data_IF_196727281344
#
_entry.id   IF_196727281344
#
_cell.length_a   1.000
_cell.length_b   1.000
_cell.length_c   1.000
_cell.angle_alpha   90.00
_cell.angle_beta   90.00
_cell.angle_gamma   90.00
#
_symmetry.space_group_name_H-M   'P 1'
#
loop_
_entity.id
_entity.type
_entity.pdbx_description
1 polymer ?
#
# COMPACT_ATOMS: atom_id res chain seq x y z
N UNK A 1 30.46 -18.18 -13.49
CA UNK A 1 29.30 -18.78 -13.40
C UNK A 1 28.26 -18.44 -12.71
N UNK A 2 28.30 -17.79 -11.72
CA UNK A 2 27.34 -17.02 -10.70
C UNK A 2 26.59 -15.89 -11.12
N UNK A 3 27.17 -15.32 -12.37
CA UNK A 3 26.68 -14.23 -12.99
C UNK A 3 25.83 -14.31 -13.97
N UNK A 4 26.25 -15.67 -14.65
CA UNK A 4 25.21 -16.35 -16.00
C UNK A 4 23.81 -16.65 -15.56
N UNK A 5 23.82 -16.94 -14.31
CA UNK A 5 22.87 -17.85 -13.15
C UNK A 5 21.73 -16.96 -12.92
N UNK A 6 22.53 -15.75 -12.54
CA UNK A 6 21.36 -14.48 -11.89
C UNK A 6 20.57 -14.08 -13.61
N UNK A 7 21.69 -14.12 -14.41
CA UNK A 7 20.99 -13.08 -16.14
C UNK A 7 19.27 -14.23 -16.48
N UNK A 8 19.93 -15.32 -16.24
CA UNK A 8 19.01 -16.33 -16.64
C UNK A 8 17.73 -16.58 -15.74
N UNK A 9 18.25 -16.35 -14.43
CA UNK A 9 16.95 -16.05 -13.67
C UNK A 9 16.03 -14.72 -14.19
N UNK A 10 16.43 -13.84 -14.20
CA UNK A 10 15.77 -12.35 -14.19
C UNK A 10 14.76 -12.66 -15.97
N UNK A 11 15.70 -13.93 -16.52
CA UNK A 11 14.64 -13.48 -18.20
C UNK A 11 13.90 -14.22 -18.00
N UNK A 12 13.64 -15.46 -17.13
CA UNK A 12 12.74 -16.30 -17.10
C UNK A 12 11.62 -15.58 -16.06
N UNK A 13 11.71 -14.70 -15.06
CA UNK A 13 10.54 -13.60 -14.29
C UNK A 13 10.10 -12.89 -15.15
N UNK A 14 10.73 -12.60 -16.32
CA UNK A 14 9.95 -11.83 -17.96
C UNK A 14 9.37 -12.72 -18.76
N UNK A 15 9.47 -14.02 -19.08
CA UNK A 15 8.64 -14.45 -19.79
C UNK A 15 7.46 -14.81 -19.63
N UNK A 16 6.98 -14.80 -18.56
CA UNK A 16 5.25 -14.71 -18.77
C UNK A 16 4.06 -13.39 -18.53
N UNK A 17 5.40 -12.06 -19.08
CA UNK A 17 4.74 -11.09 -19.38
C UNK A 17 4.55 -11.26 -20.86
N UNK A 18 4.95 -11.99 -21.68
CA UNK A 18 5.01 -12.05 -23.00
C UNK A 18 3.42 -12.84 -23.82
N UNK A 19 3.34 -13.78 -22.67
CA UNK A 19 2.07 -14.79 -23.22
C UNK A 19 0.41 -14.06 -23.05
N UNK A 20 0.56 -12.88 -22.09
CA UNK A 20 -0.68 -12.53 -21.58
C UNK A 20 -1.84 -11.76 -22.90
N UNK A 21 -1.49 -11.60 -24.41
CA UNK A 21 -2.13 -10.89 -25.20
C UNK A 21 -3.25 -12.11 -26.34
N UNK A 22 -3.90 -12.68 -25.56
CA UNK A 22 -4.88 -12.97 -26.03
C UNK A 22 -6.08 -12.06 -26.00
N UNK A 23 -6.77 -11.71 -26.77
CA UNK A 23 -8.13 -10.69 -26.89
C UNK A 23 -8.61 -11.88 -27.96
N UNK A 24 -9.87 -12.11 -26.47
CA UNK A 24 -10.73 -12.47 -27.49
C UNK A 24 -11.85 -11.53 -27.34
N UNK A 25 -12.57 -11.76 -28.46
CA UNK A 25 -13.13 -10.53 -28.79
C UNK A 25 -14.51 -10.40 -27.98
N UNK A 26 -14.77 -10.97 -27.34
CA UNK A 26 -16.30 -11.44 -26.69
C UNK A 26 -16.18 -10.92 -24.89
N UNK A 27 -15.63 -10.79 -24.22
CA UNK A 27 -15.43 -9.91 -22.92
C UNK A 27 -16.12 -8.99 -23.07
N UNK A 28 -17.24 -9.29 -22.12
CA UNK A 28 -17.69 -8.27 -21.38
C UNK A 28 -17.24 -7.02 -21.07
N UNK A 29 -17.00 -5.75 -21.50
CA UNK A 29 -16.14 -5.09 -21.54
C UNK A 29 -16.45 -4.51 -19.78
N UNK A 30 -15.21 -5.48 -19.13
CA UNK A 30 -14.88 -5.13 -17.48
C UNK A 30 -15.01 -3.41 -18.01
N UNK A 31 -15.57 -2.94 -16.48
CA UNK A 31 -15.14 -1.74 -15.99
C UNK A 31 -13.92 -1.20 -15.13
N UNK A 32 -13.28 -2.17 -14.60
CA UNK A 32 -12.20 -2.41 -14.04
C UNK A 32 -12.65 -1.69 -12.45
N UNK A 33 -14.06 -2.03 -12.18
CA UNK A 33 -14.35 -1.94 -10.97
C UNK A 33 -13.55 -2.36 -9.48
N UNK A 34 -13.03 -3.49 -9.69
CA UNK A 34 -12.21 -4.00 -8.53
C UNK A 34 -10.71 -4.60 -9.35
N UNK A 35 -9.63 -3.65 -8.38
CA UNK A 35 -8.09 -3.84 -8.42
C UNK A 35 -7.99 -4.79 -7.43
N UNK A 36 -6.39 -5.39 -8.21
CA UNK A 36 -5.40 -5.92 -6.84
C UNK A 36 -4.25 -5.15 -7.21
N UNK A 37 -3.45 -4.81 -5.56
CA UNK A 37 -2.47 -3.59 -5.61
C UNK A 37 -1.92 -4.38 -4.95
N UNK A 38 -0.43 -3.87 -5.64
CA UNK A 38 0.70 -4.32 -4.86
C UNK A 38 1.70 -2.92 -4.10
N UNK A 39 1.76 -2.00 -3.41
CA UNK A 39 1.97 -1.07 -2.99
C UNK A 39 3.12 -0.74 -1.61
N UNK A 40 4.18 0.28 -1.99
CA UNK A 40 5.66 0.34 -0.92
C UNK A 40 4.65 1.85 -0.76
N UNK A 41 5.15 1.50 0.46
CA UNK A 41 4.88 3.69 1.57
C UNK A 41 3.70 3.69 1.37
N UNK A 42 2.24 2.69 1.43
CA UNK A 42 0.95 3.40 1.46
C UNK A 42 0.15 3.08 2.57
N UNK A 43 -0.96 2.82 2.62
CA UNK A 43 -1.72 2.71 4.29
C UNK A 43 -0.89 1.37 4.65
N UNK A 44 -0.88 0.28 4.33
CA UNK A 44 -0.37 -0.77 4.93
C UNK A 44 1.28 -0.52 5.39
N UNK A 45 1.64 0.92 5.67
CA UNK A 45 3.04 1.51 6.30
C UNK A 45 4.38 1.25 5.23
N UNK A 46 4.66 -0.33 5.09
CA UNK A 46 5.99 -0.11 4.07
C UNK A 46 5.79 -0.83 3.37
N UNK A 47 5.14 -1.75 2.97
CA UNK A 47 4.52 -2.81 1.36
C UNK A 47 3.29 -3.88 2.10
N UNK A 48 3.04 -3.59 1.14
CA UNK A 48 1.15 -4.54 1.06
C UNK A 48 0.61 -4.46 -0.23
N UNK A 49 0.20 -5.95 0.09
CA UNK A 49 -1.26 -5.86 -0.83
C UNK A 49 -2.57 -5.90 -0.41
N UNK A 50 -3.31 -5.21 -1.12
CA UNK A 50 -4.62 -4.45 -0.92
C UNK A 50 -5.62 -5.32 -2.40
N UNK A 51 -6.83 -5.24 -2.06
CA UNK A 51 -7.45 -5.30 -2.77
C UNK A 51 -8.70 -4.24 -2.66
N UNK A 52 -8.97 -3.38 -3.92
CA UNK A 52 -9.62 -2.40 -3.64
C UNK A 52 -10.79 -1.93 -5.02
N UNK A 53 -12.23 -1.94 -4.46
CA UNK A 53 -13.40 -2.16 -5.37
C UNK A 53 -14.39 -1.38 -5.07
N UNK A 54 -14.78 -1.00 -6.21
CA UNK A 54 -15.70 0.56 -6.34
C UNK A 54 -16.92 0.13 -5.66
N UNK A 55 -18.11 0.88 -4.96
CA UNK A 55 -19.52 0.55 -4.85
C UNK A 55 -20.48 0.55 -5.78
N UNK A 56 -20.23 1.69 -6.98
CA UNK A 56 -21.15 1.19 -8.19
C UNK A 56 -20.38 0.50 -9.21
N UNK A 57 -21.27 0.43 -10.09
CA UNK A 57 -20.83 -0.25 -11.24
C UNK A 57 -20.18 0.68 -12.25
N UNK A 58 -18.59 1.15 -11.92
CA UNK A 58 -18.37 2.83 -12.07
C UNK A 58 -16.89 2.08 -11.66
N UNK A 59 -15.45 2.87 -12.27
CA UNK A 59 -14.32 2.71 -12.10
C UNK A 59 -14.14 3.80 -11.01
N UNK A 60 -14.86 4.77 -11.21
CA UNK A 60 -14.71 6.39 -10.76
C UNK A 60 -15.90 6.68 -9.15
N UNK A 61 -15.16 7.37 -8.55
CA UNK A 61 -16.43 7.54 -7.41
C UNK A 61 -16.05 6.50 -6.14
N UNK A 62 -16.58 6.60 -5.13
CA UNK A 62 -16.61 6.33 -3.92
C UNK A 62 -16.24 4.51 -4.24
N UNK A 63 -15.40 4.08 -3.36
CA UNK A 63 -15.30 2.40 -2.75
C UNK A 63 -14.07 2.53 -1.73
N UNK A 64 -13.87 0.65 -1.48
CA UNK A 64 -13.19 0.25 -0.14
C UNK A 64 -11.81 -0.14 -0.44
N UNK A 65 -11.25 0.06 0.38
CA UNK A 65 -9.57 -0.98 0.14
C UNK A 65 -9.95 -1.88 1.49
N UNK A 66 -9.18 -2.80 1.69
CA UNK A 66 -8.71 -3.57 2.48
C UNK A 66 -7.07 -4.34 1.84
N UNK A 67 -6.51 -4.12 2.94
CA UNK A 67 -5.21 -5.16 2.24
C UNK A 67 -4.65 -6.03 3.90
N UNK A 68 -3.12 -6.30 3.23
CA UNK A 68 -2.32 -6.76 4.05
C UNK A 68 -1.07 -6.38 4.02
N UNK A 69 -0.41 -5.99 5.09
CA UNK A 69 0.70 -5.45 4.41
C UNK A 69 1.91 -6.10 5.34
N UNK A 70 3.20 -5.17 5.54
CA UNK A 70 4.22 -6.05 6.09
C UNK A 70 5.40 -4.98 6.50
N UNK A 71 5.35 -4.36 8.11
CA UNK A 71 6.42 -3.46 7.99
C UNK A 71 7.42 -4.06 9.41
N UNK A 72 8.79 -3.31 9.50
CA UNK A 72 10.14 -3.48 10.10
C UNK A 72 10.42 -2.76 10.20
N UNK A 73 10.60 -2.05 12.43
CA UNK A 73 11.16 -1.63 12.35
C UNK A 73 12.11 -1.63 13.64
N UNK A 74 13.00 -0.98 13.95
CA UNK A 74 13.69 -1.69 14.91
C UNK A 74 13.40 -1.32 16.64
N UNK A 75 12.92 -2.77 17.50
CA UNK A 75 12.45 -2.11 18.94
C UNK A 75 13.99 -1.46 19.50
N UNK A 76 13.80 -0.41 19.53
CA UNK A 76 14.28 0.28 20.67
C UNK A 76 13.69 0.63 22.03
N UNK A 77 14.52 -0.44 22.82
CA UNK A 77 13.99 -0.29 24.53
C UNK A 77 14.81 0.52 25.11
N UNK A 78 13.69 1.12 26.43
CA UNK A 78 14.16 2.17 27.48
C UNK A 78 14.79 1.16 28.51
N UNK A 79 16.08 1.38 29.14
CA UNK A 79 16.97 0.97 29.83
C UNK A 79 16.28 1.81 31.37
N UNK A 80 15.60 1.31 32.29
CA UNK A 80 15.34 2.21 32.97
C UNK A 80 16.53 2.29 34.36
N UNK A 81 17.05 1.93 34.22
CA UNK A 81 18.52 1.73 35.36
C UNK A 81 19.85 2.58 34.63
N UNK A 82 20.19 2.43 33.17
CA UNK A 82 20.85 3.21 33.05
C UNK A 82 20.75 4.89 31.74
N UNK A 83 19.40 4.95 31.97
CA UNK A 83 18.45 5.93 31.31
C UNK A 83 18.86 6.06 29.94
N UNK A 84 19.06 4.96 29.39
CA UNK A 84 19.68 4.92 27.66
C UNK A 84 18.55 4.55 27.33
N UNK A 85 18.67 4.43 25.77
CA UNK A 85 17.90 3.82 24.34
C UNK A 85 19.17 2.68 24.07
N UNK A 86 18.73 1.62 24.34
CA UNK A 86 19.74 0.54 23.41
C UNK A 86 18.72 0.08 22.65
N UNK A 87 19.50 0.08 21.46
CA UNK A 87 18.89 -0.83 20.01
C UNK A 87 18.92 -1.85 20.03
N UNK A 88 17.84 -2.38 20.02
CA UNK A 88 16.80 -3.68 20.14
C UNK A 88 16.80 -4.39 18.65
N UNK A 89 16.59 -5.30 18.22
CA UNK A 89 17.02 -6.75 16.97
C UNK A 89 15.62 -6.03 16.40
N UNK A 90 15.74 -6.31 15.04
CA UNK A 90 14.77 -5.74 13.79
C UNK A 90 13.90 -6.68 13.96
N UNK A 91 12.65 -6.19 14.37
CA UNK A 91 11.37 -6.71 14.84
C UNK A 91 10.30 -6.15 13.66
N UNK A 92 9.30 -7.37 13.06
CA UNK A 92 8.38 -7.18 11.51
C UNK A 92 6.80 -7.46 12.04
N UNK A 93 6.55 -7.15 11.49
CA UNK A 93 4.87 -6.81 12.29
C UNK A 93 4.23 -7.03 10.67
N UNK A 94 2.75 -7.67 10.84
CA UNK A 94 1.90 -7.43 9.67
C UNK A 94 1.04 -6.25 10.22
N UNK A 95 0.51 -5.73 8.80
CA UNK A 95 -0.72 -4.68 8.92
C UNK A 95 -1.82 -4.42 8.03
N UNK A 96 -2.65 -4.26 8.93
CA UNK A 96 -4.18 -4.61 8.03
C UNK A 96 -4.97 -3.28 7.75
N UNK A 97 -4.64 -2.93 6.60
CA UNK A 97 -5.16 -1.31 6.35
C UNK A 97 -7.10 -2.13 5.40
N UNK A 98 -7.71 -1.12 6.30
CA UNK A 98 -8.72 -0.88 6.03
C UNK A 98 -9.12 1.03 5.80
N UNK A 99 -9.71 1.33 4.35
CA UNK A 99 -9.84 2.66 3.85
C UNK A 99 -11.23 2.41 3.16
N UNK A 100 -11.54 3.65 2.85
CA UNK A 100 -13.00 4.37 2.14
C UNK A 100 -11.95 4.98 1.22
N UNK A 101 -12.07 5.06 0.01
CA UNK A 101 -12.00 6.18 -0.80
C UNK A 101 -13.04 6.24 -2.11
N UNK A 102 -12.36 7.80 -2.56
CA UNK A 102 -12.98 8.63 -3.95
C UNK A 102 -11.91 8.39 -5.37
N UNK A 103 -12.37 8.67 -6.13
CA UNK A 103 -11.78 8.21 -7.57
C UNK A 103 -12.58 9.41 -8.29
N UNK A 104 -11.81 10.82 -8.08
CA UNK A 104 -11.89 11.16 -9.19
C UNK A 104 -11.21 11.86 -10.35
N UNK A 105 -12.32 11.61 -11.72
CA UNK A 105 -11.58 11.90 -13.02
C UNK A 105 -12.83 11.92 -14.19
N UNK A 106 -12.37 11.72 -15.78
CA UNK A 106 -12.69 11.68 -16.82
C UNK A 106 -13.44 10.10 -17.39
N UNK A 107 -14.58 9.71 -17.52
CA UNK A 107 -14.76 8.53 -17.56
C UNK A 107 -14.03 7.81 -18.94
N UNK A 108 -13.44 8.97 -19.83
CA UNK A 108 -12.82 8.48 -21.03
C UNK A 108 -11.38 8.80 -20.68
N UNK A 109 -11.23 8.93 -19.94
CA UNK A 109 -9.66 9.07 -19.25
C UNK A 109 -9.02 7.77 -18.70
N UNK A 110 -8.00 7.81 -19.11
CA UNK A 110 -6.96 6.69 -18.26
C UNK A 110 -6.28 7.35 -16.72
N UNK A 111 -6.81 8.68 -16.82
CA UNK A 111 -6.31 9.28 -15.49
C UNK A 111 -7.23 9.98 -15.21
N UNK A 112 -6.70 9.54 -13.52
CA UNK A 112 -7.44 10.09 -12.25
C UNK A 112 -7.16 10.61 -11.21
N UNK A 113 -7.69 10.65 -9.84
CA UNK A 113 -6.70 11.65 -8.83
C UNK A 113 -7.62 10.58 -7.86
N UNK A 114 -7.48 10.31 -6.52
CA UNK A 114 -7.67 8.85 -5.56
C UNK A 114 -7.63 10.36 -4.23
N UNK A 115 -8.84 10.05 -3.30
CA UNK A 115 -8.02 10.64 -2.20
C UNK A 115 -9.12 9.50 -1.17
N UNK A 116 -8.28 8.87 -0.18
CA UNK A 116 -8.77 7.87 0.64
C UNK A 116 -7.86 8.12 2.00
N UNK A 117 -9.00 7.49 3.44
CA UNK A 117 -9.13 7.89 4.58
C UNK A 117 -9.40 6.29 5.01
N UNK A 118 -8.64 6.36 6.07
CA UNK A 118 -8.89 4.79 7.01
C UNK A 118 -8.19 4.56 8.17
N UNK A 119 -8.13 2.93 8.41
CA UNK A 119 -7.60 3.37 9.63
C UNK A 119 -6.04 1.58 9.48
N UNK A 120 -5.43 1.19 9.88
CA UNK A 120 -4.43 0.46 9.74
C UNK A 120 -3.97 0.25 11.15
N UNK A 121 -4.67 -1.29 11.33
CA UNK A 121 -3.98 -2.00 12.71
C UNK A 121 -2.85 -2.91 12.18
N UNK A 122 -1.72 -2.35 13.20
CA UNK A 122 -0.49 -3.26 13.26
C UNK A 122 -0.30 -4.47 14.49
N UNK A 123 -0.27 -5.70 14.00
CA UNK A 123 -0.01 -6.80 14.64
C UNK A 123 0.80 -6.55 15.83
N UNK A 124 1.88 -6.07 16.08
CA UNK A 124 2.95 -6.02 16.81
C UNK A 124 3.14 -4.78 17.54
N UNK A 125 3.17 -4.01 18.40
CA UNK A 125 3.87 -3.00 18.72
C UNK A 125 5.71 -2.62 18.75
N UNK A 126 5.48 -1.99 17.45
CA UNK A 126 6.53 -1.18 16.74
C UNK A 126 6.71 0.21 16.91
N UNK A 127 7.96 0.66 16.87
CA UNK A 127 8.39 2.21 16.50
C UNK A 127 8.13 2.16 15.34
N UNK A 128 6.99 2.62 14.53
CA UNK A 128 7.12 2.51 13.44
C UNK A 128 7.18 4.24 12.93
N UNK A 129 8.26 4.97 12.23
CA UNK A 129 8.59 6.09 11.55
C UNK A 129 8.50 7.09 12.95
N UNK A 130 9.05 6.64 13.92
CA UNK A 130 9.41 7.81 14.98
C UNK A 130 7.73 8.25 15.76
N UNK A 131 6.71 7.76 15.82
CA UNK A 131 5.93 8.24 16.44
C UNK A 131 5.68 8.23 17.76
N UNK A 132 6.82 7.23 18.20
CA UNK A 132 6.82 7.37 19.56
C UNK A 132 8.24 7.62 20.52
N UNK A 133 9.02 8.29 19.83
CA UNK A 133 10.13 9.21 20.26
C UNK A 133 9.74 10.39 20.90
N UNK A 134 8.30 11.02 20.88
CA UNK A 134 7.81 12.02 22.01
C UNK A 134 6.85 11.60 22.94
N UNK A 135 6.70 10.54 23.52
CA UNK A 135 5.55 10.38 24.21
C UNK A 135 5.80 9.03 25.11
N UNK A 136 5.71 9.07 26.31
CA UNK A 136 5.46 7.71 27.24
C UNK A 136 5.20 6.55 26.75
N UNK A 137 6.60 4.97 26.78
CA UNK A 137 6.74 4.19 26.11
C UNK A 137 5.06 3.23 26.26
N UNK A 138 4.62 3.68 27.24
CA UNK A 138 3.62 2.53 27.10
C UNK A 138 2.29 2.12 26.62
N UNK A 139 2.25 3.63 25.44
CA UNK A 139 1.27 3.94 24.72
C UNK A 139 1.59 3.47 22.91
N UNK A 140 2.78 2.50 22.48
CA UNK A 140 2.91 2.05 21.38
C UNK A 140 1.61 1.69 20.70
N UNK A 141 1.08 2.76 19.92
CA UNK A 141 -0.16 2.82 19.19
C UNK A 141 -0.68 1.73 18.11
N UNK A 142 -1.19 0.69 18.24
CA UNK A 142 -1.51 -0.60 17.23
C UNK A 142 -2.58 0.04 16.07
N UNK A 143 -2.84 0.51 16.01
CA UNK A 143 -4.07 1.71 15.65
C UNK A 143 -4.14 2.70 14.59
N UNK A 144 -3.45 3.29 13.52
CA UNK A 144 -3.13 4.17 13.23
C UNK A 144 -4.45 5.00 11.89
N UNK A 145 -4.18 6.20 11.91
CA UNK A 145 -5.27 6.98 11.06
C UNK A 145 -4.43 6.44 9.80
N UNK A 146 -4.96 6.42 8.97
CA UNK A 146 -4.08 6.64 7.11
C UNK A 146 -4.70 7.70 6.22
N UNK A 147 -4.07 8.61 5.55
CA UNK A 147 -4.98 9.41 4.51
C UNK A 147 -4.20 8.69 3.17
N UNK A 148 -4.83 8.82 1.80
CA UNK A 148 -3.66 8.72 0.95
C UNK A 148 -4.38 9.64 -0.40
N UNK A 149 -3.22 10.42 -1.30
CA UNK A 149 -3.71 11.32 -1.95
C UNK A 149 -2.82 10.69 -3.05
N UNK A 150 -3.51 9.56 -4.25
CA UNK A 150 -2.77 9.35 -4.94
C UNK A 150 -3.54 9.93 -6.47
N UNK A 151 -2.16 10.12 -7.32
CA UNK A 151 -2.10 10.08 -9.05
C UNK A 151 -2.55 8.92 -9.44
N UNK A 152 -3.33 8.04 -9.89
CA UNK A 152 -3.75 6.96 -10.73
C UNK A 152 -4.16 7.30 -11.73
N UNK A 153 -2.94 6.32 -12.92
CA UNK A 153 -3.37 5.76 -14.38
C UNK A 153 -3.89 4.19 -14.25
N UNK A 154 -5.11 4.17 -15.03
CA UNK A 154 -5.96 3.11 -15.08
C UNK A 154 -6.75 3.21 -16.71
N UNK A 155 -6.11 2.02 -17.39
CA UNK A 155 -7.39 2.20 -18.51
C UNK A 155 -8.88 1.86 -18.60
N UNK A 156 -9.30 2.41 -19.67
CA UNK A 156 -11.10 2.13 -19.16
C UNK A 156 -11.25 1.13 -19.36
N UNK A 157 -10.99 -0.20 -19.56
CA UNK A 157 -11.34 -0.92 -20.24
C UNK A 157 -10.53 -2.22 -18.98
N UNK A 158 -10.55 -1.95 -17.90
CA UNK A 158 -9.65 -2.74 -17.09
C UNK A 158 -8.14 -2.84 -17.24
N UNK A 159 -7.54 -3.58 -16.51
CA UNK A 159 -5.70 -3.92 -16.90
C UNK A 159 -5.11 -3.18 -15.78
N UNK A 160 -3.72 -3.13 -16.66
CA UNK A 160 -2.57 -2.77 -15.67
C UNK A 160 -3.11 -1.38 -15.09
N UNK A 161 -2.55 -0.89 -14.28
CA UNK A 161 -2.94 0.47 -13.58
C UNK A 161 -1.09 0.57 -12.49
N UNK A 162 -1.07 1.87 -12.20
CA UNK A 162 0.02 2.21 -11.53
C UNK A 162 -0.58 3.55 -10.81
N UNK A 163 -0.12 3.75 -9.42
CA UNK A 163 -0.37 5.13 -8.64
C UNK A 163 0.76 5.43 -8.09
N UNK A 164 1.00 6.66 -7.97
CA UNK A 164 1.88 7.44 -6.94
C UNK A 164 1.68 9.05 -6.44
N UNK A 165 1.79 9.29 -5.25
CA UNK A 165 1.43 10.16 -4.26
C UNK A 165 2.22 9.85 -2.63
N UNK A 166 0.93 10.43 -1.91
CA UNK A 166 1.48 10.24 -0.40
C UNK A 166 0.74 10.06 0.75
N UNK A 167 0.94 9.57 1.71
CA UNK A 167 0.05 8.62 2.51
C UNK A 167 0.57 9.01 4.10
N UNK A 168 -0.21 10.17 4.22
CA UNK A 168 -0.18 10.84 5.69
C UNK A 168 -0.74 9.99 7.06
N UNK A 169 0.07 9.18 7.64
CA UNK A 169 -0.20 8.35 8.60
C UNK A 169 -0.32 9.15 10.01
N UNK A 170 -1.50 8.97 10.86
CA UNK A 170 -1.93 9.46 12.27
C UNK A 170 -1.88 8.49 13.39
N UNK A 171 -0.83 9.00 13.92
CA UNK A 171 -0.81 8.08 15.27
C UNK A 171 -0.52 8.61 16.59
N UNK A 172 -0.33 8.45 17.84
CA UNK A 172 -0.49 8.86 19.20
C UNK A 172 -0.13 10.14 19.17
N UNK A 173 -0.81 11.23 18.45
CA UNK A 173 -1.00 12.64 18.63
C UNK A 173 -0.48 13.41 17.42
N UNK A 174 0.78 12.52 16.80
CA UNK A 174 1.30 13.22 15.38
C UNK A 174 0.97 12.72 14.30
N UNK A 175 1.13 13.22 12.41
CA UNK A 175 1.41 13.33 11.41
C UNK A 175 2.88 12.83 10.84
N UNK A 176 2.74 12.18 10.13
CA UNK A 176 3.51 11.50 9.13
C UNK A 176 3.23 11.54 7.87
N UNK A 177 3.57 12.28 6.97
CA UNK A 177 3.62 11.71 5.25
C UNK A 177 4.92 11.23 4.75
N UNK A 178 4.54 10.50 3.71
CA UNK A 178 5.84 9.46 3.21
C UNK A 178 5.21 9.25 1.86
N UNK A 179 5.91 9.23 0.84
CA UNK A 179 5.50 8.52 -0.58
C UNK A 179 5.32 7.32 -0.89
N UNK A 180 4.37 7.19 -1.53
CA UNK A 180 3.57 6.31 -1.87
C UNK A 180 3.70 5.61 -3.45
N UNK A 181 3.72 4.66 -3.89
CA UNK A 181 3.98 4.21 -5.16
C UNK A 181 3.22 2.61 -4.83
N UNK A 182 2.26 2.38 -5.89
CA UNK A 182 1.80 1.12 -6.29
C UNK A 182 1.94 0.90 -7.88
N UNK A 183 1.68 -0.47 -8.18
CA UNK A 183 1.19 -0.82 -9.26
C UNK A 183 0.09 -2.57 -8.85
N UNK A 184 -0.82 -2.33 -10.19
CA UNK A 184 -2.22 -3.29 -9.61
C UNK A 184 -2.85 -3.72 -11.20
N UNK A 185 -3.36 -4.62 -11.42
CA UNK A 185 -4.48 -4.97 -12.18
C UNK A 185 -6.80 -4.92 -11.75
N UNK A 186 -7.06 -4.41 -12.59
CA UNK A 186 -8.32 -4.42 -12.63
C UNK A 186 -8.96 -4.96 -13.34
N UNK A 187 -9.96 -5.08 -12.75
CA UNK A 187 -11.34 -5.80 -13.61
C UNK A 187 -12.02 -6.55 -13.33
#
# INVERSE_FOLDING_TARGET
MRKCAITLAFLLILSPFIFSQNISPDAKTSIGKSSFIAEIGGPGIAFSANYDTRFKQSRLGFGGRVGVGFVSAYDDYYDPVTGNYNGGDQQSAITLPVQLNYIFGKNNSPHSFEVGGGLTYVTKKLNIMNFDYYGNQDHRTQLFGTFSFMYRRQPVNGGFSWRVGFTPLVGSGYIQAFAAASVGYNF
#
